data_IF_293364733729
#
_entry.id   IF_293364733729
#
_cell.length_a   1.000
_cell.length_b   1.000
_cell.length_c   1.000
_cell.angle_alpha   90.00
_cell.angle_beta   90.00
_cell.angle_gamma   90.00
#
_symmetry.space_group_name_H-M   'P 1'
#
loop_
_entity.id
_entity.type
_entity.pdbx_description
1 polymer ?
#
# COMPACT_ATOMS: atom_id res chain seq x y z
N UNK A 1 -59.40 -12.27 -44.11
CA UNK A 1 -59.14 -12.73 -43.19
C UNK A 1 -58.32 -12.90 -42.34
N UNK A 2 -57.37 -12.50 -41.01
CA UNK A 2 -58.61 -11.67 -39.76
C UNK A 2 -57.51 -10.78 -39.37
N UNK A 3 -57.84 -9.56 -38.91
CA UNK A 3 -56.96 -8.78 -37.62
C UNK A 3 -57.01 -9.91 -36.12
N UNK A 4 -55.86 -9.83 -36.08
CA UNK A 4 -55.65 -9.78 -34.21
C UNK A 4 -55.29 -8.81 -33.82
N UNK A 5 -55.86 -8.56 -32.84
CA UNK A 5 -55.74 -6.97 -31.89
C UNK A 5 -55.00 -8.07 -30.73
N UNK A 6 -53.89 -7.28 -30.95
CA UNK A 6 -52.86 -7.23 -29.60
C UNK A 6 -54.20 -6.10 -28.45
N UNK A 7 -54.48 -7.15 -27.42
CA UNK A 7 -55.40 -6.32 -26.33
C UNK A 7 -54.29 -4.90 -25.91
N UNK A 8 -55.08 -4.08 -25.71
CA UNK A 8 -54.50 -2.87 -25.25
C UNK A 8 -54.09 -3.26 -23.81
N UNK A 9 -55.03 -3.82 -23.24
CA UNK A 9 -54.40 -4.45 -21.27
C UNK A 9 -53.11 -5.16 -21.42
N UNK A 10 -52.68 -5.92 -22.59
CA UNK A 10 -51.20 -6.83 -22.55
C UNK A 10 -49.90 -5.78 -23.15
N UNK A 11 -50.39 -4.45 -24.08
CA UNK A 11 -49.59 -3.80 -24.23
C UNK A 11 -49.23 -3.04 -22.91
N UNK A 12 -50.46 -2.10 -22.00
CA UNK A 12 -50.31 -1.64 -20.70
C UNK A 12 -49.63 -2.14 -19.82
N UNK A 13 -49.92 -3.36 -19.58
CA UNK A 13 -49.12 -4.49 -18.48
C UNK A 13 -47.72 -4.38 -18.87
N UNK A 14 -47.25 -5.02 -20.56
CA UNK A 14 -46.01 -4.67 -20.39
C UNK A 14 -45.42 -3.31 -20.16
N UNK A 15 -45.97 -2.08 -20.27
CA UNK A 15 -45.44 -0.82 -20.27
C UNK A 15 -45.81 -0.80 -19.04
N UNK A 16 -46.06 -0.92 -17.94
CA UNK A 16 -46.13 -0.85 -16.43
C UNK A 16 -45.11 -1.64 -15.95
N UNK A 17 -44.88 -3.21 -16.51
CA UNK A 17 -43.74 -4.18 -16.06
C UNK A 17 -42.14 -3.55 -16.50
N UNK A 18 -42.26 -2.84 -17.79
CA UNK A 18 -40.80 -2.18 -17.96
C UNK A 18 -40.61 -0.62 -17.25
N UNK A 19 -41.78 -0.09 -16.73
CA UNK A 19 -41.66 1.07 -15.89
C UNK A 19 -41.09 0.61 -14.49
N UNK A 20 -41.67 -0.26 -13.94
CA UNK A 20 -41.48 -0.87 -12.63
C UNK A 20 -39.78 -1.51 -12.52
N UNK A 21 -39.69 -1.79 -13.44
CA UNK A 21 -38.36 -1.80 -14.16
C UNK A 21 -36.74 -0.80 -14.03
N UNK A 22 -37.42 -0.03 -14.51
CA UNK A 22 -37.23 1.34 -14.77
C UNK A 22 -37.04 2.22 -13.62
N UNK A 23 -37.69 1.99 -12.57
CA UNK A 23 -38.07 2.47 -11.39
C UNK A 23 -37.37 1.79 -9.97
N UNK A 24 -37.16 0.64 -10.26
CA UNK A 24 -36.09 -0.03 -9.09
C UNK A 24 -34.72 0.60 -9.27
N UNK A 25 -34.42 1.90 -8.14
CA UNK A 25 -33.20 2.05 -7.73
C UNK A 25 -32.47 0.82 -7.67
N UNK A 26 -31.57 1.26 -8.80
CA UNK A 26 -30.21 0.01 -9.39
C UNK A 26 -29.45 0.25 -7.70
N UNK A 27 -29.81 0.19 -6.68
CA UNK A 27 -28.59 0.30 -5.02
C UNK A 27 -27.65 -0.08 -5.75
N UNK A 28 -26.67 0.65 -6.78
CA UNK A 28 -25.31 0.24 -6.64
C UNK A 28 -24.50 0.33 -5.57
N UNK A 29 -24.49 -0.63 -5.13
CA UNK A 29 -23.58 -0.76 -3.99
C UNK A 29 -21.76 -0.50 -4.67
N UNK A 30 -21.60 0.19 -4.19
CA UNK A 30 -20.11 1.20 -4.75
C UNK A 30 -19.01 0.17 -4.07
N UNK A 31 -18.21 -0.76 -5.00
CA UNK A 31 -17.45 -1.39 -4.06
C UNK A 31 -16.34 -1.51 -2.77
N UNK A 32 -16.53 -0.20 -2.74
CA UNK A 32 -15.89 1.19 -1.27
C UNK A 32 -16.86 0.74 -0.77
N UNK A 33 -18.44 1.07 -0.45
CA UNK A 33 -19.27 1.15 0.49
C UNK A 33 -18.91 0.74 2.27
N UNK A 34 -17.89 -0.26 2.70
CA UNK A 34 -17.14 -0.55 3.57
C UNK A 34 -16.23 0.33 4.23
N UNK A 35 -15.34 1.48 3.22
CA UNK A 35 -14.24 2.36 3.35
C UNK A 35 -15.03 3.81 3.38
N UNK A 36 -16.35 3.98 2.93
CA UNK A 36 -16.57 5.62 2.91
C UNK A 36 -17.35 5.67 4.29
N UNK A 37 -17.88 6.78 4.39
CA UNK A 37 -18.74 7.23 5.82
C UNK A 37 -19.97 6.90 5.70
N UNK A 38 -20.77 6.39 6.22
CA UNK A 38 -21.95 5.64 6.39
C UNK A 38 -23.06 7.30 6.68
N UNK A 39 -24.11 7.25 6.12
CA UNK A 39 -25.25 8.22 6.53
C UNK A 39 -25.64 8.51 7.82
N UNK A 40 -25.41 7.73 9.08
CA UNK A 40 -25.16 8.08 10.50
C UNK A 40 -24.29 8.89 10.53
N UNK A 41 -22.75 8.20 10.18
CA UNK A 41 -21.77 8.48 10.37
C UNK A 41 -21.38 10.21 9.52
N UNK A 42 -22.06 10.39 8.93
CA UNK A 42 -21.93 11.97 8.19
C UNK A 42 -22.90 12.65 8.82
N UNK A 43 -24.33 12.53 9.40
CA UNK A 43 -25.08 13.17 10.15
C UNK A 43 -24.36 13.54 11.44
N UNK A 44 -23.56 12.89 12.33
CA UNK A 44 -22.86 13.07 13.39
C UNK A 44 -21.80 13.88 12.98
N UNK A 45 -20.94 13.84 11.67
CA UNK A 45 -20.25 15.03 11.66
C UNK A 45 -20.53 16.26 11.40
N UNK A 46 -21.68 16.20 10.86
CA UNK A 46 -22.51 17.86 10.55
C UNK A 46 -23.06 18.00 11.79
N UNK A 47 -23.39 17.67 12.62
CA UNK A 47 -23.78 17.71 14.23
C UNK A 47 -22.74 18.24 15.02
N UNK A 48 -21.53 17.26 15.13
CA UNK A 48 -20.08 17.68 15.68
C UNK A 48 -19.75 19.40 15.13
N UNK A 49 -19.57 19.84 13.60
CA UNK A 49 -19.04 20.93 13.31
C UNK A 49 -20.37 22.17 13.76
N UNK A 50 -21.40 21.73 13.98
CA UNK A 50 -22.02 23.00 14.38
C UNK A 50 -21.80 23.54 15.79
N UNK A 51 -21.32 22.76 16.46
CA UNK A 51 -21.20 23.02 18.20
C UNK A 51 -19.76 23.00 18.44
N UNK A 52 -18.66 23.15 17.46
CA UNK A 52 -17.13 22.65 18.06
C UNK A 52 -16.83 23.49 18.89
N UNK A 53 -16.12 22.68 19.65
CA UNK A 53 -14.87 23.39 21.04
C UNK A 53 -13.29 23.46 19.85
N UNK A 54 -12.30 24.30 20.14
CA UNK A 54 -11.61 24.16 19.39
C UNK A 54 -10.36 22.95 19.47
N UNK A 55 -10.29 22.32 18.43
CA UNK A 55 -9.61 21.34 18.52
C UNK A 55 -8.54 21.23 19.34
N UNK A 56 -8.24 19.94 20.13
CA UNK A 56 -7.23 20.09 21.05
C UNK A 56 -5.62 19.98 20.42
N UNK A 57 -4.63 20.93 21.07
CA UNK A 57 -3.68 21.29 19.73
C UNK A 57 -2.44 21.25 21.09
N UNK A 58 -1.17 20.29 20.89
CA UNK A 58 -0.04 20.50 21.22
C UNK A 58 0.94 20.89 20.72
N UNK A 59 1.93 21.50 21.28
CA UNK A 59 3.29 21.62 20.75
C UNK A 59 4.41 20.11 20.86
N UNK A 60 4.97 19.57 20.13
CA UNK A 60 5.57 18.44 19.93
C UNK A 60 6.93 18.85 20.92
N UNK A 61 7.36 18.22 21.84
CA UNK A 61 8.77 18.37 22.63
C UNK A 61 9.93 18.12 21.83
N UNK A 62 11.08 18.67 21.89
CA UNK A 62 12.28 18.90 21.04
C UNK A 62 12.99 17.21 21.38
N UNK A 63 13.28 17.03 19.53
CA UNK A 63 14.16 15.63 19.36
C UNK A 63 15.03 15.49 20.25
N UNK A 64 15.95 16.44 21.40
CA UNK A 64 16.62 15.93 22.35
C UNK A 64 15.99 15.74 23.43
N UNK A 65 14.67 15.17 23.54
CA UNK A 65 14.14 14.70 24.85
C UNK A 65 14.39 13.74 25.04
N UNK A 66 14.64 12.85 26.09
CA UNK A 66 14.45 11.08 25.83
C UNK A 66 13.58 10.64 25.73
N UNK A 67 13.93 9.29 24.86
CA UNK A 67 12.68 8.81 24.86
C UNK A 67 12.82 7.06 24.55
N UNK A 68 12.11 5.92 25.54
CA UNK A 68 12.43 5.09 25.30
C UNK A 68 12.61 4.05 24.21
N UNK A 69 13.28 3.30 24.21
CA UNK A 69 13.51 2.72 22.89
C UNK A 69 12.51 1.88 22.46
N UNK A 70 11.83 1.42 21.45
CA UNK A 70 10.61 0.96 20.93
C UNK A 70 11.06 -0.35 20.68
N UNK A 71 10.13 -1.01 21.41
CA UNK A 71 9.76 -2.41 21.70
C UNK A 71 9.17 -3.58 20.97
N UNK A 72 10.26 -4.03 19.75
CA UNK A 72 9.69 -4.35 18.48
C UNK A 72 8.65 -5.56 18.34
N UNK A 73 8.91 -6.41 19.70
CA UNK A 73 8.11 -7.58 20.67
C UNK A 73 6.59 -7.25 20.82
N UNK A 74 6.92 -6.28 21.84
CA UNK A 74 5.77 -6.22 22.23
C UNK A 74 4.35 -5.46 20.85
N UNK A 75 5.37 -4.91 20.23
CA UNK A 75 4.25 -4.51 18.92
C UNK A 75 3.68 -5.50 18.20
N UNK A 76 4.82 -6.24 18.18
CA UNK A 76 4.70 -7.50 17.33
C UNK A 76 3.22 -8.28 17.94
N UNK A 77 3.53 -8.67 19.62
CA UNK A 77 2.78 -9.32 20.13
C UNK A 77 0.82 -8.28 20.28
N UNK A 78 0.80 -7.08 20.28
CA UNK A 78 0.18 -6.28 20.07
C UNK A 78 -1.01 -6.20 18.67
N UNK A 79 -0.19 -6.49 17.44
CA UNK A 79 -0.64 -6.54 16.41
C UNK A 79 -1.12 -7.91 16.00
N UNK A 80 -0.74 -9.18 16.78
CA UNK A 80 -1.40 -10.20 16.34
C UNK A 80 -2.22 -10.39 17.16
N UNK A 81 -2.45 -10.20 18.39
CA UNK A 81 -3.59 -10.34 19.59
C UNK A 81 -4.26 -9.50 18.81
N UNK A 82 -4.69 -8.26 17.86
CA UNK A 82 -5.89 -7.31 17.09
C UNK A 82 -6.44 -8.12 16.47
N UNK A 83 -5.43 -10.02 15.93
CA UNK A 83 -6.15 -10.52 14.98
C UNK A 83 -7.23 -11.54 15.39
N UNK A 84 -7.28 -11.51 16.49
CA UNK A 84 -7.76 -13.01 17.44
C UNK A 84 -9.41 -12.17 17.66
N UNK A 85 -9.62 -11.06 17.22
CA UNK A 85 -10.86 -10.94 17.56
C UNK A 85 -11.51 -10.07 16.12
N UNK A 86 -11.24 -10.46 14.92
CA UNK A 86 -11.11 -10.04 13.86
C UNK A 86 -12.80 -10.44 13.64
N UNK A 87 -13.85 -9.43 12.95
CA UNK A 87 -14.83 -9.40 12.64
C UNK A 87 -14.75 -9.80 11.25
N UNK A 88 -16.10 -10.20 10.49
CA UNK A 88 -15.91 -10.66 8.98
C UNK A 88 -15.66 -9.04 8.21
N UNK A 89 -16.67 -8.06 8.69
CA UNK A 89 -16.38 -7.04 8.27
C UNK A 89 -15.06 -6.46 8.19
N UNK A 90 -14.32 -6.70 9.15
CA UNK A 90 -13.15 -6.22 9.00
C UNK A 90 -12.44 -7.06 7.77
N UNK A 91 -12.13 -8.16 8.02
CA UNK A 91 -11.38 -9.04 7.13
C UNK A 91 -12.12 -8.73 5.78
N UNK A 92 -13.54 -8.55 5.19
CA UNK A 92 -13.83 -7.65 4.02
C UNK A 92 -13.36 -6.29 3.74
N UNK A 93 -12.49 -5.22 4.88
CA UNK A 93 -12.39 -3.89 4.73
C UNK A 93 -10.74 -4.44 4.43
N UNK A 94 -9.67 -5.25 4.91
CA UNK A 94 -8.38 -5.54 4.75
C UNK A 94 -8.53 -6.03 3.18
N UNK A 95 -9.60 -7.07 3.06
CA UNK A 95 -9.21 -7.49 1.97
C UNK A 95 -9.25 -6.34 0.83
N UNK A 96 -10.47 -5.52 0.88
CA UNK A 96 -10.67 -4.45 -0.06
C UNK A 96 -9.10 -3.53 -0.03
N UNK A 97 -8.87 -2.81 1.03
CA UNK A 97 -7.53 -2.25 1.39
C UNK A 97 -6.55 -2.71 1.06
N UNK A 98 -6.46 -4.21 0.98
CA UNK A 98 -5.17 -4.94 0.15
C UNK A 98 -5.31 -5.07 -1.16
N UNK A 99 -6.16 -4.85 -1.95
CA UNK A 99 -6.24 -4.88 -3.65
C UNK A 99 -6.48 -3.36 -3.83
N UNK A 100 -6.83 -2.33 -3.19
CA UNK A 100 -6.35 -0.77 -3.41
C UNK A 100 -4.85 -0.85 -3.32
N UNK A 101 -4.09 -0.88 -2.22
CA UNK A 101 -2.73 -0.85 -2.28
C UNK A 101 -2.00 -1.60 -3.03
N UNK A 102 -2.26 -3.00 -3.46
CA UNK A 102 -1.62 -3.82 -4.37
C UNK A 102 -1.60 -2.82 -5.79
N UNK A 103 -2.94 -2.41 -6.31
CA UNK A 103 -2.68 -1.49 -7.73
C UNK A 103 -1.93 -0.85 -7.32
N UNK A 104 -2.26 0.98 -6.28
CA UNK A 104 -1.73 1.79 -6.43
C UNK A 104 0.19 1.64 -6.11
N UNK A 105 0.25 -0.19 -5.34
CA UNK A 105 1.83 -0.38 -5.49
C UNK A 105 2.12 -0.88 -6.39
N UNK A 106 1.75 -1.40 -7.38
CA UNK A 106 2.26 -1.23 -8.30
C UNK A 106 2.60 -0.33 -9.51
N UNK A 107 1.61 0.37 -9.36
CA UNK A 107 2.01 1.82 -10.56
C UNK A 107 3.19 2.81 -9.66
N UNK A 108 2.90 2.83 -8.80
CA UNK A 108 4.41 3.62 -7.63
C UNK A 108 5.57 2.64 -7.92
N UNK A 109 5.39 1.58 -8.22
CA UNK A 109 6.65 0.78 -8.56
C UNK A 109 7.09 1.07 -9.64
N UNK A 110 6.26 0.83 -11.08
CA UNK A 110 6.64 1.28 -11.59
C UNK A 110 7.33 2.57 -12.26
N UNK A 111 6.91 3.27 -11.40
CA UNK A 111 7.20 4.90 -11.64
C UNK A 111 8.76 5.01 -10.94
N UNK A 112 8.68 4.59 -10.02
CA UNK A 112 10.01 4.14 -9.09
C UNK A 112 11.10 3.69 -10.40
N UNK A 113 10.78 2.28 -10.59
CA UNK A 113 12.10 1.57 -11.78
C UNK A 113 12.45 2.78 -12.94
N UNK A 114 11.57 3.12 -13.52
CA UNK A 114 11.74 4.10 -14.64
C UNK A 114 12.83 5.39 -14.23
N UNK A 115 12.84 5.95 -12.87
CA UNK A 115 13.09 6.98 -11.89
C UNK A 115 14.51 6.73 -11.41
N UNK A 116 14.67 5.35 -11.36
CA UNK A 116 15.92 5.20 -10.45
C UNK A 116 16.72 4.48 -11.07
N UNK A 117 18.22 5.09 -11.37
CA UNK A 117 18.84 4.67 -11.99
C UNK A 117 20.40 4.15 -11.34
N UNK A 118 20.34 3.91 -9.64
CA UNK A 118 20.90 3.41 -9.03
C UNK A 118 21.40 1.92 -8.79
N UNK A 119 22.68 1.29 -9.28
CA UNK A 119 22.91 0.42 -9.42
C UNK A 119 23.05 -0.68 -8.40
N UNK A 120 22.46 -0.62 -7.19
CA UNK A 120 21.91 -1.50 -6.65
C UNK A 120 19.98 -0.96 -6.45
N UNK A 121 19.17 -2.53 -6.82
CA UNK A 121 17.91 -2.94 -7.40
C UNK A 121 16.46 -1.95 -6.13
N UNK A 122 16.07 -1.87 -6.55
CA UNK A 122 14.77 -1.49 -6.29
C UNK A 122 13.88 -2.09 -5.05
N UNK A 123 13.75 -1.20 -4.14
CA UNK A 123 12.56 -1.71 -3.41
C UNK A 123 11.54 -0.85 -3.37
N UNK A 124 9.93 -1.13 -2.93
CA UNK A 124 8.79 -0.59 -2.25
C UNK A 124 8.10 -1.33 -1.54
N UNK A 125 7.39 -0.68 -0.56
CA UNK A 125 6.50 -1.23 0.41
C UNK A 125 4.88 -0.50 -0.20
N UNK A 126 4.42 -1.06 -1.14
CA UNK A 126 2.68 -0.84 -1.12
C UNK A 126 2.07 -0.22 0.07
N UNK A 127 2.48 -1.18 1.22
CA UNK A 127 1.49 -1.03 2.46
C UNK A 127 1.73 0.58 3.21
N UNK A 128 3.37 0.57 2.84
CA UNK A 128 3.88 1.81 3.54
C UNK A 128 3.38 3.36 3.17
N UNK A 129 3.67 3.46 1.32
CA UNK A 129 3.41 4.21 1.06
C UNK A 129 1.83 4.39 1.08
N UNK A 130 0.67 3.56 0.62
CA UNK A 130 -0.49 3.45 0.55
C UNK A 130 -0.91 4.33 2.37
N UNK A 131 -0.37 3.54 3.19
CA UNK A 131 -0.35 4.10 4.98
C UNK A 131 -0.24 5.57 4.89
N UNK A 132 1.07 5.95 4.50
CA UNK A 132 1.61 7.20 4.43
C UNK A 132 0.44 8.29 3.97
N UNK A 133 0.24 7.95 2.59
CA UNK A 133 -1.12 8.93 2.05
C UNK A 133 -2.28 8.91 2.43
N UNK A 134 -2.87 7.63 2.77
CA UNK A 134 -4.18 7.65 3.93
C UNK A 134 -3.92 8.36 4.88
N UNK A 135 -2.48 8.13 5.89
CA UNK A 135 -2.50 9.51 6.96
C UNK A 135 -2.42 10.71 6.65
N UNK A 136 -2.01 11.21 5.53
CA UNK A 136 -1.71 12.68 5.00
C UNK A 136 -3.40 13.04 4.47
N UNK A 137 -4.21 11.78 4.23
CA UNK A 137 -5.88 12.29 3.74
C UNK A 137 -6.13 12.36 5.17
N UNK A 138 -6.14 11.74 6.00
CA UNK A 138 -6.73 11.85 7.43
C UNK A 138 -7.21 13.28 7.73
N UNK A 139 -5.73 13.82 7.68
CA UNK A 139 -5.10 15.48 7.63
C UNK A 139 -5.47 16.37 6.56
N UNK A 140 -6.50 16.00 5.79
CA UNK A 140 -6.39 16.86 4.87
C UNK A 140 -7.96 17.41 4.85
N UNK A 141 -7.69 18.80 4.02
CA UNK A 141 -9.02 19.61 3.47
C UNK A 141 -9.01 19.48 2.49
N UNK A 142 -10.22 19.73 1.58
CA UNK A 142 -10.69 20.17 0.12
C UNK A 142 -9.75 21.41 -0.12
N UNK A 143 -9.48 21.10 -1.49
CA UNK A 143 -9.31 20.50 -2.21
C UNK A 143 -8.62 18.93 -2.37
N UNK A 144 -7.87 18.94 -1.22
CA UNK A 144 -6.55 17.94 -1.20
C UNK A 144 -6.69 17.08 -1.03
N UNK A 145 -7.67 16.86 0.50
CA UNK A 145 -8.25 15.96 0.25
C UNK A 145 -9.18 14.86 -0.79
N UNK A 146 -10.05 15.37 -1.27
CA UNK A 146 -10.80 14.84 -2.93
C UNK A 146 -9.68 14.31 -3.96
N UNK A 147 -8.60 14.80 -3.92
CA UNK A 147 -7.35 14.81 -5.27
C UNK A 147 -6.73 13.51 -4.47
N UNK A 148 -5.82 13.37 -3.18
CA UNK A 148 -6.32 12.05 -2.72
C UNK A 148 -6.72 10.83 -2.58
N UNK A 149 -7.72 11.02 -2.53
CA UNK A 149 -8.93 9.94 -2.10
C UNK A 149 -9.09 9.51 -3.78
N UNK A 150 -9.21 10.14 -5.07
CA UNK A 150 -9.19 9.89 -6.31
C UNK A 150 -7.28 9.10 -6.38
N UNK A 151 -6.40 9.92 -5.74
CA UNK A 151 -5.30 8.97 -5.99
C UNK A 151 -5.04 7.54 -5.66
N UNK A 152 -5.69 7.69 -4.02
CA UNK A 152 -6.04 6.85 -3.38
C UNK A 152 -6.85 5.41 -4.04
N UNK A 153 -7.49 5.50 -4.74
CA UNK A 153 -8.14 4.65 -6.14
C UNK A 153 -9.68 4.54 -5.85
N UNK A 154 -10.15 5.62 -5.16
CA UNK A 154 -11.65 5.86 -5.06
C UNK A 154 -12.48 7.23 -5.43
N UNK A 155 -13.25 7.00 -6.71
CA UNK A 155 -13.62 8.09 -7.15
C UNK A 155 -14.46 9.17 -6.45
N UNK A 156 -14.59 10.22 -6.14
CA UNK A 156 -15.41 10.90 -5.39
C UNK A 156 -16.62 11.73 -6.21
N UNK A 157 -17.77 10.63 -6.64
CA UNK A 157 -18.41 10.99 -7.93
C UNK A 157 -19.12 12.00 -7.88
N UNK A 158 -19.94 12.12 -6.51
CA UNK A 158 -21.36 12.95 -5.79
C UNK A 158 -20.53 14.21 -4.68
N UNK A 159 -19.65 14.35 -4.75
CA UNK A 159 -18.87 15.60 -3.59
C UNK A 159 -19.65 15.45 -1.86
N UNK A 160 -20.95 14.64 -1.59
CA UNK A 160 -21.54 14.12 -0.78
C UNK A 160 -20.53 13.54 0.09
N UNK A 161 -21.06 14.07 1.92
CA UNK A 161 -20.26 13.11 2.66
C UNK A 161 -20.15 11.41 2.07
N UNK A 162 -20.97 10.56 2.02
CA UNK A 162 -21.31 9.30 1.86
C UNK A 162 -20.25 8.76 1.02
N UNK A 163 -19.64 9.77 -0.33
CA UNK A 163 -18.93 9.11 -1.24
C UNK A 163 -17.01 9.71 -0.87
N UNK A 164 -17.12 9.85 0.60
CA UNK A 164 -16.05 10.66 1.29
C UNK A 164 -15.62 9.33 1.89
N UNK A 165 -14.08 9.20 1.53
CA UNK A 165 -13.37 7.79 2.14
C UNK A 165 -13.18 8.22 3.86
N UNK A 166 -13.15 7.22 4.68
CA UNK A 166 -13.54 7.19 6.19
C UNK A 166 -12.06 6.62 6.37
N UNK A 167 -11.44 7.89 5.96
CA UNK A 167 -9.74 7.77 6.60
C UNK A 167 -9.49 6.65 7.63
N UNK A 168 -9.96 6.82 8.75
CA UNK A 168 -10.03 6.21 9.97
C UNK A 168 -10.29 4.34 10.02
N UNK A 169 -11.15 4.31 8.83
CA UNK A 169 -11.22 2.94 8.75
C UNK A 169 -10.46 2.31 8.05
N UNK A 170 -10.01 2.89 7.03
CA UNK A 170 -8.61 2.55 6.03
C UNK A 170 -7.55 2.45 7.14
N UNK A 171 -6.91 3.65 7.71
CA UNK A 171 -5.74 2.60 8.60
C UNK A 171 -6.41 2.06 9.38
N UNK A 172 -7.46 1.34 9.88
CA UNK A 172 -7.88 -0.06 10.85
C UNK A 172 -7.83 -1.10 9.98
N UNK A 173 -8.22 -0.76 8.70
CA UNK A 173 -8.57 -1.75 7.90
C UNK A 173 -6.54 -2.59 7.42
N UNK A 174 -5.90 -1.47 7.25
CA UNK A 174 -4.24 -1.25 7.27
C UNK A 174 -3.37 -1.90 8.49
N UNK A 175 -3.95 -1.90 9.23
CA UNK A 175 -3.54 -2.29 11.23
C UNK A 175 -3.47 -3.98 11.11
N UNK A 176 -4.98 -4.33 10.71
CA UNK A 176 -5.66 -5.40 10.63
C UNK A 176 -4.45 -6.38 9.24
N UNK A 177 -3.99 -5.75 8.18
CA UNK A 177 -3.23 -6.43 6.91
C UNK A 177 -2.03 -6.20 7.65
N UNK A 178 -1.37 -5.70 8.77
CA UNK A 178 -0.19 -5.36 9.51
C UNK A 178 -0.23 -6.88 10.36
N UNK A 179 -0.82 -6.73 11.03
CA UNK A 179 -1.68 -7.83 12.36
C UNK A 179 -1.67 -9.37 11.42
N UNK A 180 -2.15 -9.55 10.43
CA UNK A 180 -2.44 -10.87 9.93
C UNK A 180 -1.06 -11.30 9.18
N UNK A 181 -0.48 -10.31 8.94
CA UNK A 181 1.45 -11.05 8.39
C UNK A 181 1.77 -11.32 9.85
N UNK A 182 1.72 -10.52 10.61
CA UNK A 182 2.87 -11.21 11.69
C UNK A 182 2.04 -12.18 12.72
N UNK A 183 0.34 -12.45 12.42
CA UNK A 183 -0.02 -13.38 13.26
C UNK A 183 0.35 -14.86 13.07
N UNK A 184 0.69 -15.42 14.00
CA UNK A 184 1.16 -16.93 13.96
C UNK A 184 -0.38 -17.81 13.61
N UNK A 185 0.13 -18.53 13.18
CA UNK A 185 -0.17 -19.79 13.02
C UNK A 185 -0.13 -20.66 13.83
N UNK A 186 -1.30 -21.40 15.12
CA UNK A 186 -1.02 -21.71 16.17
C UNK A 186 -0.22 -23.21 16.01
N UNK A 187 -0.21 -23.38 17.41
CA UNK A 187 0.69 -24.75 18.20
C UNK A 187 1.55 -25.53 16.84
N UNK A 188 2.52 -25.02 16.53
CA UNK A 188 3.25 -26.05 15.58
C UNK A 188 4.48 -25.18 14.83
N UNK A 189 5.63 -25.05 15.94
CA UNK A 189 6.62 -24.29 15.38
C UNK A 189 7.02 -23.43 14.44
N UNK A 190 6.23 -22.21 14.01
CA UNK A 190 6.26 -21.39 12.90
C UNK A 190 7.57 -20.40 12.93
N UNK A 191 7.69 -20.34 11.66
CA UNK A 191 8.61 -18.90 11.96
C UNK A 191 8.31 -17.67 12.60
N UNK A 192 8.98 -17.29 13.14
CA UNK A 192 8.66 -15.75 13.75
C UNK A 192 8.57 -14.56 12.59
N UNK A 193 7.89 -13.94 12.37
CA UNK A 193 7.62 -12.78 11.64
C UNK A 193 7.67 -11.44 12.46
N UNK A 194 8.51 -10.64 12.09
CA UNK A 194 7.95 -8.87 12.45
C UNK A 194 8.10 -7.60 11.97
N UNK A 195 7.48 -7.23 12.03
CA UNK A 195 6.54 -6.10 11.34
C UNK A 195 6.60 -5.02 12.34
N UNK A 196 7.42 -3.70 12.15
CA UNK A 196 7.76 -2.50 12.99
C UNK A 196 7.50 -1.36 12.12
N UNK A 197 5.87 -0.46 12.73
CA UNK A 197 6.02 0.64 11.73
C UNK A 197 6.14 1.99 12.63
N UNK A 198 7.05 2.95 12.68
CA UNK A 198 7.33 3.77 13.20
C UNK A 198 7.14 5.12 12.06
N UNK A 199 6.40 5.43 12.79
CA UNK A 199 6.00 7.42 12.25
C UNK A 199 6.97 8.37 13.16
N UNK A 200 7.68 9.14 12.46
CA UNK A 200 8.70 10.87 12.95
C UNK A 200 7.48 11.38 12.06
N UNK A 201 7.29 12.20 13.26
CA UNK A 201 6.41 13.81 12.52
C UNK A 201 7.16 14.90 13.56
N UNK A 202 8.17 15.22 12.15
CA UNK A 202 9.33 16.41 12.79
C UNK A 202 8.74 17.48 12.49
N UNK A 203 8.93 18.64 13.23
CA UNK A 203 8.11 19.99 13.42
C UNK A 203 9.08 21.17 13.46
N UNK A 204 8.55 22.11 12.64
CA UNK A 204 9.55 23.64 13.47
C UNK A 204 9.14 23.72 14.57
N UNK A 205 9.65 24.35 15.27
CA UNK A 205 9.70 25.29 16.90
C UNK A 205 8.13 25.63 16.96
N UNK A 206 7.64 25.44 18.06
CA UNK A 206 6.37 26.44 17.55
C UNK A 206 5.21 25.79 17.10
N UNK A 207 5.52 24.95 16.12
CA UNK A 207 3.92 24.05 15.39
C UNK A 207 3.66 23.20 16.41
N UNK A 208 1.64 23.40 16.40
CA UNK A 208 0.91 22.70 16.89
C UNK A 208 0.16 21.86 16.43
N UNK A 209 -0.01 20.24 16.87
CA UNK A 209 -0.27 19.50 16.30
C UNK A 209 -1.82 19.41 16.43
N UNK A 210 -2.73 18.49 16.39
CA UNK A 210 -4.04 18.41 16.24
C UNK A 210 -3.93 17.33 17.21
N UNK A 211 -4.28 17.22 18.26
CA UNK A 211 -4.47 15.61 19.16
C UNK A 211 -5.04 14.60 17.83
N UNK A 212 -6.22 14.94 17.83
CA UNK A 212 -7.48 13.91 17.09
C UNK A 212 -6.28 13.37 15.24
N UNK A 213 -5.74 14.06 14.83
CA UNK A 213 -5.16 13.68 13.83
C UNK A 213 -3.88 12.32 14.60
N UNK A 214 -3.06 12.98 15.29
CA UNK A 214 -2.13 12.09 15.89
C UNK A 214 -2.39 10.95 16.60
N UNK A 215 -3.62 10.28 17.02
CA UNK A 215 -4.58 9.59 17.87
C UNK A 215 -5.00 8.48 16.84
N UNK A 216 -5.40 9.67 15.29
CA UNK A 216 -5.89 8.83 14.22
C UNK A 216 -4.83 7.83 13.56
N UNK A 217 -3.83 8.25 13.93
CA UNK A 217 -2.71 7.44 13.18
C UNK A 217 -1.94 6.39 13.71
N UNK A 218 -2.53 5.96 15.10
CA UNK A 218 -2.01 4.99 15.44
C UNK A 218 -2.58 3.43 15.37
N UNK A 219 -3.73 3.45 14.30
CA UNK A 219 -3.99 2.45 13.60
C UNK A 219 -3.04 1.51 12.25
N UNK A 220 -2.13 2.72 12.02
CA UNK A 220 -1.28 2.26 10.82
C UNK A 220 -0.06 2.52 11.73
N UNK A 221 0.28 3.63 12.31
CA UNK A 221 1.68 3.43 12.99
C UNK A 221 1.47 3.72 14.76
N UNK A 222 1.30 2.47 15.24
CA UNK A 222 1.09 2.75 17.14
C UNK A 222 2.36 3.29 17.53
N UNK A 223 3.22 3.61 17.27
CA UNK A 223 4.43 4.24 17.01
C UNK A 223 4.84 5.18 16.68
N UNK A 224 4.06 6.50 17.07
CA UNK A 224 4.01 7.79 16.47
C UNK A 224 4.70 8.57 17.38
N UNK A 225 6.13 9.67 16.75
CA UNK A 225 7.27 10.54 17.81
C UNK A 225 7.13 11.68 17.03
N UNK A 226 5.96 12.49 17.11
CA UNK A 226 5.86 13.80 16.98
C UNK A 226 7.21 14.42 17.89
N UNK A 227 8.23 15.07 17.13
CA UNK A 227 9.53 16.05 18.00
C UNK A 227 9.30 17.26 17.29
N UNK A 228 9.95 17.97 17.72
CA UNK A 228 10.67 19.66 17.19
C UNK A 228 11.54 19.47 17.10
N UNK A 229 12.06 20.23 15.78
CA UNK A 229 13.46 20.80 16.07
C UNK A 229 13.55 22.09 15.40
N UNK A 230 14.55 22.61 14.71
CA UNK A 230 14.87 23.68 13.73
C UNK A 230 15.04 22.94 12.14
N UNK A 231 14.39 23.52 11.64
CA UNK A 231 14.51 22.48 10.06
C UNK A 231 15.07 23.94 8.98
N UNK A 232 15.17 25.49 9.59
CA UNK A 232 15.67 26.69 8.54
C UNK A 232 17.25 26.85 8.21
N UNK A 233 17.59 26.78 9.63
CA UNK A 233 19.15 27.02 9.79
C UNK A 233 20.11 26.18 9.32
N UNK A 234 20.02 25.12 9.48
CA UNK A 234 20.99 24.04 9.21
C UNK A 234 20.17 22.46 8.68
N UNK A 235 19.49 22.72 7.19
CA UNK A 235 18.34 21.60 7.10
C UNK A 235 19.30 19.91 6.87
N UNK A 236 20.75 20.30 7.23
CA UNK A 236 21.67 18.99 7.07
C UNK A 236 21.73 18.77 8.20
N UNK A 237 22.49 19.32 9.05
CA UNK A 237 22.36 18.89 10.30
C UNK A 237 21.09 18.51 11.15
N UNK A 238 19.60 19.25 10.83
CA UNK A 238 18.27 18.72 11.10
C UNK A 238 18.86 17.08 10.50
N UNK A 239 18.88 17.26 9.55
CA UNK A 239 18.62 15.59 8.90
C UNK A 239 19.84 14.28 9.64
N UNK A 240 20.45 15.16 10.26
CA UNK A 240 21.67 14.31 11.27
C UNK A 240 20.85 13.92 12.12
N UNK A 241 20.51 14.81 13.00
CA UNK A 241 19.65 14.75 14.06
C UNK A 241 18.01 13.90 14.36
N UNK A 242 17.91 14.15 12.85
CA UNK A 242 17.02 12.91 12.59
C UNK A 242 17.26 11.57 12.58
N UNK A 243 18.27 11.11 12.08
CA UNK A 243 18.72 10.08 11.81
C UNK A 243 19.25 9.73 13.18
N UNK A 244 20.11 10.21 13.60
CA UNK A 244 20.39 9.74 14.95
C UNK A 244 19.40 9.52 16.13
N UNK A 245 18.27 10.28 15.96
CA UNK A 245 17.19 10.05 16.95
C UNK A 245 16.42 8.76 16.56
N UNK A 246 16.78 8.57 15.38
CA UNK A 246 15.64 7.12 15.06
C UNK A 246 16.14 6.09 14.75
N UNK A 247 17.59 6.33 15.17
CA UNK A 247 18.71 4.93 15.34
C UNK A 247 18.70 4.95 16.78
N UNK A 248 18.66 5.97 17.69
CA UNK A 248 18.85 5.59 18.94
C UNK A 248 17.47 5.05 19.95
N UNK A 249 16.44 5.23 18.89
CA UNK A 249 14.89 5.42 19.22
C UNK A 249 14.32 3.51 18.83
N UNK A 250 15.07 3.37 17.29
CA UNK A 250 14.23 2.01 16.79
C UNK A 250 15.67 1.22 16.72
N UNK A 251 17.15 1.37 17.67
CA UNK A 251 18.06 0.53 17.26
C UNK A 251 18.48 0.10 15.40
N UNK A 252 17.94 0.74 14.50
CA UNK A 252 17.68 0.20 13.04
C UNK A 252 19.17 1.03 12.33
N UNK A 253 19.53 0.61 11.51
CA UNK A 253 21.01 1.16 10.68
C UNK A 253 20.70 2.19 9.98
N UNK A 254 20.11 3.36 10.35
CA UNK A 254 20.01 4.22 9.24
C UNK A 254 20.80 4.69 8.26
N UNK A 255 20.20 4.37 7.08
CA UNK A 255 21.40 5.37 5.70
C UNK A 255 21.36 6.18 5.82
N UNK A 256 21.82 7.23 4.63
CA UNK A 256 22.69 8.63 4.76
C UNK A 256 21.61 9.49 4.62
N UNK A 257 21.62 10.47 6.00
CA UNK A 257 20.62 11.67 6.18
C UNK A 257 20.25 12.07 4.74
N UNK A 258 18.65 12.55 4.98
CA UNK A 258 17.98 12.69 3.65
C UNK A 258 18.40 14.17 3.55
N UNK A 259 19.19 14.27 2.33
CA UNK A 259 19.49 15.88 1.93
C UNK A 259 18.10 16.73 1.16
N UNK A 260 18.75 17.99 0.77
CA UNK A 260 17.50 18.34 0.02
C UNK A 260 16.17 18.87 0.72
N UNK A 261 16.07 18.82 1.99
CA UNK A 261 15.04 19.47 2.92
C UNK A 261 15.25 21.32 2.73
N UNK A 262 13.70 21.30 2.30
CA UNK A 262 13.89 22.65 1.99
C UNK A 262 14.03 23.87 3.90
N UNK A 263 14.70 24.97 3.64
CA UNK A 263 14.69 25.44 4.71
C UNK A 263 13.26 26.50 4.82
N UNK A 264 12.22 26.38 4.22
CA UNK A 264 10.95 26.92 4.45
C UNK A 264 9.84 26.38 5.27
N UNK A 265 10.30 24.47 5.25
CA UNK A 265 9.42 23.19 5.84
C UNK A 265 9.03 23.49 6.72
N UNK A 266 8.28 23.37 7.73
CA UNK A 266 7.73 22.84 8.73
C UNK A 266 7.16 21.99 9.33
N UNK A 267 7.22 20.78 8.57
CA UNK A 267 6.92 19.31 8.86
C UNK A 267 7.61 18.56 7.86
N UNK A 268 8.58 17.27 8.32
CA UNK A 268 8.61 16.27 7.79
C UNK A 268 7.80 14.92 8.65
N UNK A 269 7.42 14.18 7.42
CA UNK A 269 6.18 13.31 7.36
C UNK A 269 7.05 11.76 7.49
N UNK A 270 8.00 11.24 7.95
CA UNK A 270 8.94 10.04 8.15
C UNK A 270 7.82 8.99 8.43
N UNK A 271 7.51 7.61 7.70
CA UNK A 271 7.53 6.72 7.51
C UNK A 271 8.42 5.66 7.85
N UNK A 272 9.10 4.85 8.94
CA UNK A 272 9.94 4.27 9.33
C UNK A 272 9.38 2.41 9.13
N UNK A 273 9.51 1.49 8.52
CA UNK A 273 9.57 -0.01 8.46
C UNK A 273 10.26 -0.83 8.60
N UNK A 274 10.42 -1.75 9.63
CA UNK A 274 11.21 -3.06 9.59
C UNK A 274 10.42 -3.79 9.78
N UNK A 275 10.92 -4.95 8.88
CA UNK A 275 10.31 -5.57 8.42
C UNK A 275 11.18 -7.16 8.25
N UNK A 276 11.55 -7.93 9.15
CA UNK A 276 12.57 -8.98 9.41
C UNK A 276 11.50 -10.42 9.39
N UNK A 277 12.01 -11.62 8.81
CA UNK A 277 11.47 -13.39 8.55
C UNK A 277 12.35 -14.11 8.88
N UNK A 278 12.11 -14.82 9.33
CA UNK A 278 13.26 -15.77 9.30
C UNK A 278 12.67 -17.33 8.42
N UNK A 279 13.30 -18.09 7.62
CA UNK A 279 12.83 -19.01 7.24
C UNK A 279 13.06 -20.03 7.41
N UNK A 280 12.04 -21.50 7.42
CA UNK A 280 12.18 -22.61 8.24
C UNK A 280 12.93 -23.42 7.30
N UNK A 281 14.37 -24.10 7.80
CA UNK A 281 15.17 -25.50 6.76
C UNK A 281 15.72 -24.92 6.11
N UNK A 282 16.48 -23.82 5.82
CA UNK A 282 17.78 -22.68 5.62
C UNK A 282 18.59 -22.67 6.68
N UNK A 283 19.93 -22.16 5.70
CA UNK A 283 20.52 -22.53 6.59
C UNK A 283 21.89 -21.50 5.91
N UNK A 284 22.37 -20.64 6.54
CA UNK A 284 23.65 -20.19 5.56
C UNK A 284 25.47 -20.90 5.07
N UNK A 285 25.28 -20.93 4.26
CA UNK A 285 26.29 -21.63 3.22
C UNK A 285 27.58 -20.88 3.70
N UNK A 286 29.05 -22.08 4.03
CA UNK A 286 29.77 -21.31 4.20
C UNK A 286 30.56 -20.64 3.27
N UNK A 287 31.41 -19.70 3.57
CA UNK A 287 32.15 -18.55 2.86
C UNK A 287 31.05 -17.82 1.54
N UNK A 288 31.52 -16.86 0.85
CA UNK A 288 30.78 -16.26 0.19
C UNK A 288 30.41 -16.93 -1.20
N UNK A 289 29.82 -16.35 -2.25
CA UNK A 289 29.54 -16.60 -3.57
C UNK A 289 29.04 -16.00 -4.21
N UNK A 290 29.70 -16.12 -5.46
CA UNK A 290 29.50 -14.97 -6.39
C UNK A 290 27.61 -15.54 -6.91
N UNK A 291 27.31 -14.00 -7.00
CA UNK A 291 25.70 -13.41 -7.52
C UNK A 291 26.18 -12.09 -8.44
N UNK A 292 25.98 -12.87 -9.95
CA UNK A 292 26.25 -12.31 -11.34
C UNK A 292 25.05 -11.45 -11.16
N UNK A 293 25.43 -9.85 -11.24
CA UNK A 293 24.82 -8.72 -11.32
C UNK A 293 24.30 -8.59 -13.12
N UNK A 294 25.20 -9.17 -13.77
CA UNK A 294 25.20 -8.77 -15.18
C UNK A 294 26.16 -9.73 -15.54
N UNK A 295 25.86 -10.21 -16.93
CA UNK A 295 27.00 -11.28 -17.81
C UNK A 295 28.10 -11.07 -17.88
N UNK A 296 29.06 -10.34 -16.69
CA UNK A 296 30.26 -9.71 -16.99
C UNK A 296 30.91 -9.50 -15.51
N UNK A 297 29.99 -9.24 -14.71
CA UNK A 297 30.78 -8.88 -13.16
C UNK A 297 29.52 -9.24 -12.31
N UNK A 298 30.20 -9.99 -11.86
CA UNK A 298 29.96 -10.52 -10.62
C UNK A 298 30.14 -10.07 -8.98
N UNK A 299 29.60 -10.48 -7.58
CA UNK A 299 29.60 -9.66 -6.58
C UNK A 299 29.61 -10.97 -5.90
N UNK A 300 30.82 -11.28 -4.78
CA UNK A 300 30.49 -12.21 -3.90
C UNK A 300 29.73 -11.96 -2.68
N UNK A 301 28.53 -12.96 -2.63
CA UNK A 301 28.12 -12.48 -1.08
C UNK A 301 27.75 -13.79 -0.76
N UNK A 302 27.18 -13.56 0.59
CA UNK A 302 26.49 -14.84 1.90
C UNK A 302 25.03 -15.21 1.22
N UNK A 303 25.48 -16.70 1.17
CA UNK A 303 24.52 -17.22 0.32
C UNK A 303 23.55 -18.03 1.39
N UNK A 304 22.20 -18.19 1.62
CA UNK A 304 21.47 -19.07 1.96
C UNK A 304 21.27 -20.57 1.20
N UNK A 305 20.98 -21.81 1.61
CA UNK A 305 20.61 -22.87 1.56
C UNK A 305 19.07 -23.63 2.01
N UNK A 306 18.33 -24.07 1.26
CA UNK A 306 17.06 -25.02 2.08
C UNK A 306 16.58 -25.50 0.76
N UNK A 307 16.52 -27.35 1.29
CA UNK A 307 15.85 -28.25 0.43
C UNK A 307 14.45 -28.27 1.40
N UNK A 308 13.18 -28.65 0.21
CA UNK A 308 11.90 -28.71 0.52
C UNK A 308 11.26 -28.81 -0.19
N UNK A 309 9.68 -28.90 0.09
CA UNK A 309 8.57 -28.97 -1.31
C UNK A 309 8.27 -27.43 -1.18
N UNK A 310 8.59 -26.92 -2.23
CA UNK A 310 7.92 -25.61 -2.50
C UNK A 310 6.89 -25.40 -3.60
N UNK A 311 6.11 -24.22 -3.72
CA UNK A 311 5.02 -24.39 -4.51
C UNK A 311 6.14 -23.86 -5.93
N UNK A 312 6.24 -23.98 -7.31
CA UNK A 312 6.84 -23.92 -8.18
C UNK A 312 6.10 -24.09 -9.29
N UNK A 313 6.32 -22.85 -10.59
CA UNK A 313 6.04 -22.17 -11.73
C UNK A 313 6.86 -22.08 -12.73
N UNK A 314 6.97 -22.75 -13.94
CA UNK A 314 7.52 -22.28 -14.97
C UNK A 314 7.02 -21.91 -16.13
N UNK A 315 7.58 -21.33 -17.07
CA UNK A 315 6.83 -20.40 -17.93
C UNK A 315 7.66 -19.85 -19.15
N UNK A 316 7.41 -21.16 -20.12
CA UNK A 316 8.81 -20.94 -21.30
C UNK A 316 8.06 -20.15 -22.13
N UNK A 317 7.08 -19.79 -22.28
CA UNK A 317 6.45 -18.45 -22.64
C UNK A 317 6.76 -17.00 -22.63
N UNK A 318 6.62 -16.73 -21.47
CA UNK A 318 7.11 -15.43 -20.76
C UNK A 318 8.47 -15.54 -20.26
N UNK A 319 9.90 -16.70 -20.61
CA UNK A 319 10.35 -16.51 -20.15
C UNK A 319 11.39 -16.40 -18.66
N UNK A 320 10.06 -17.01 -17.93
CA UNK A 320 10.39 -16.94 -16.20
C UNK A 320 9.60 -17.95 -14.80
N UNK A 321 10.48 -18.28 -14.49
CA UNK A 321 9.76 -18.94 -13.07
C UNK A 321 9.37 -18.32 -11.99
N UNK A 322 8.69 -18.95 -11.29
CA UNK A 322 7.98 -18.33 -10.17
C UNK A 322 8.30 -19.46 -9.15
N UNK A 323 8.75 -18.93 -7.87
CA UNK A 323 8.97 -20.08 -6.57
C UNK A 323 8.39 -19.53 -5.36
N UNK A 324 7.24 -20.25 -4.69
CA UNK A 324 6.70 -19.76 -3.71
C UNK A 324 7.18 -20.04 -2.63
N UNK A 325 7.90 -19.71 -1.42
CA UNK A 325 8.49 -19.70 -0.18
C UNK A 325 7.82 -19.39 0.73
N UNK A 326 6.85 -20.47 1.76
CA UNK A 326 5.78 -19.74 3.12
C UNK A 326 6.89 -19.33 4.22
N UNK A 327 6.50 -18.29 4.79
CA UNK A 327 7.13 -18.03 5.53
C UNK A 327 6.40 -17.81 6.99
N UNK A 328 5.02 -17.88 6.83
CA UNK A 328 4.25 -18.33 7.85
C UNK A 328 2.94 -18.63 7.41
N UNK A 329 1.53 -18.97 8.34
CA UNK A 329 0.40 -19.25 7.83
C UNK A 329 -0.34 -18.08 6.42
N UNK A 330 -0.22 -17.18 6.45
CA UNK A 330 -0.33 -15.84 6.33
C UNK A 330 0.66 -15.09 5.26
N UNK A 331 1.57 -15.27 5.05
CA UNK A 331 2.75 -14.67 4.48
C UNK A 331 3.72 -15.65 3.61
N UNK A 332 4.07 -15.48 2.34
CA UNK A 332 5.01 -15.77 1.88
C UNK A 332 5.30 -15.23 0.92
N UNK A 333 7.12 -15.34 0.81
CA UNK A 333 7.87 -15.04 -0.36
C UNK A 333 7.63 -15.26 -1.62
N UNK A 334 7.59 -14.49 -2.51
CA UNK A 334 7.69 -14.25 -3.66
C UNK A 334 9.14 -14.96 -4.85
N UNK A 335 9.48 -15.51 -5.24
CA UNK A 335 10.64 -15.51 -6.00
C UNK A 335 10.34 -15.31 -7.65
N UNK A 336 10.60 -14.55 -8.24
CA UNK A 336 10.24 -14.53 -10.08
C UNK A 336 12.10 -14.33 -10.27
N UNK A 337 12.20 -15.29 -10.98
CA UNK A 337 13.65 -15.54 -11.80
C UNK A 337 12.96 -15.54 -13.49
N UNK A 338 13.55 -14.59 -13.97
CA UNK A 338 13.70 -14.52 -15.51
C UNK A 338 14.42 -15.70 -16.06
N UNK A 339 14.60 -16.48 -17.11
CA UNK A 339 14.90 -17.56 -17.15
C UNK A 339 16.40 -17.23 -18.23
N UNK A 340 16.66 -15.83 -18.70
CA UNK A 340 17.93 -15.18 -19.07
C UNK A 340 17.99 -13.66 -18.41
N UNK A 341 19.49 -13.53 -18.32
CA UNK A 341 19.51 -12.00 -17.18
C UNK A 341 18.99 -11.05 -18.43
N UNK A 342 18.98 -10.89 -19.70
CA UNK A 342 18.47 -9.96 -20.66
C UNK A 342 17.03 -9.92 -20.50
N UNK A 343 16.21 -10.43 -19.67
CA UNK A 343 14.51 -10.57 -19.77
C UNK A 343 13.86 -9.95 -18.43
N UNK A 344 14.95 -9.45 -17.31
CA UNK A 344 14.72 -9.39 -16.03
C UNK A 344 13.95 -7.97 -16.55
N UNK A 345 13.91 -6.70 -17.17
CA UNK A 345 12.89 -6.02 -17.06
C UNK A 345 11.81 -5.91 -18.02
N UNK A 346 11.31 -7.13 -18.94
CA UNK A 346 10.42 -7.47 -19.31
C UNK A 346 9.56 -8.23 -18.33
N UNK A 347 10.39 -9.36 -17.57
CA UNK A 347 9.62 -10.12 -16.45
C UNK A 347 9.25 -9.17 -15.59
N UNK A 348 9.75 -8.44 -14.82
CA UNK A 348 9.53 -7.18 -13.94
C UNK A 348 8.25 -6.33 -14.24
N UNK A 349 8.18 -6.18 -15.49
CA UNK A 349 7.07 -5.27 -16.31
C UNK A 349 5.64 -6.25 -16.08
N UNK A 350 5.89 -7.54 -16.49
CA UNK A 350 4.79 -8.50 -16.41
C UNK A 350 4.33 -9.03 -15.07
N UNK A 351 5.78 -8.97 -14.42
CA UNK A 351 5.20 -9.32 -12.69
C UNK A 351 4.35 -7.90 -11.96
N UNK A 352 4.45 -7.04 -12.08
CA UNK A 352 3.57 -5.76 -11.56
C UNK A 352 2.28 -5.15 -12.64
N UNK A 353 1.98 -6.23 -13.83
CA UNK A 353 0.56 -6.22 -14.32
C UNK A 353 -0.42 -7.40 -13.62
N UNK A 354 -1.65 -6.81 -13.93
CA UNK A 354 -2.76 -7.47 -13.32
C UNK A 354 -3.18 -8.71 -13.35
N UNK A 355 -2.35 -9.53 -14.59
CA UNK A 355 -2.38 -10.91 -14.55
C UNK A 355 -1.80 -11.68 -13.51
N UNK A 356 -0.56 -11.21 -12.16
CA UNK A 356 0.28 -12.29 -11.34
C UNK A 356 -0.81 -12.89 -10.76
N UNK A 357 -1.85 -12.85 -10.09
CA UNK A 357 -2.99 -13.75 -9.34
C UNK A 357 -3.34 -14.47 -10.22
N UNK A 358 -3.23 -14.48 -11.59
CA UNK A 358 -3.43 -15.77 -12.73
C UNK A 358 -2.26 -16.57 -12.56
N UNK A 359 -0.96 -16.13 -12.29
CA UNK A 359 -0.21 -16.98 -12.40
C UNK A 359 0.59 -17.66 -10.79
N UNK A 360 -0.37 -17.47 -10.24
CA UNK A 360 -0.42 -18.02 -8.70
C UNK A 360 -1.27 -18.88 -8.45
N UNK A 361 -2.40 -18.90 -9.36
CA UNK A 361 -2.73 -20.48 -9.47
C UNK A 361 -2.46 -21.50 -10.64
N UNK A 362 -1.33 -20.99 -10.83
CA UNK A 362 -0.06 -22.15 -11.88
C UNK A 362 0.55 -22.44 -10.85
N UNK A 363 0.88 -22.54 -9.85
CA UNK A 363 1.66 -22.93 -9.03
C UNK A 363 1.84 -24.42 -8.60
N UNK A 364 2.89 -25.59 -8.56
CA UNK A 364 2.46 -26.65 -8.37
C UNK A 364 3.44 -27.40 -7.35
N UNK A 365 3.43 -28.07 -6.15
CA UNK A 365 4.29 -28.55 -5.32
C UNK A 365 5.60 -29.33 -5.96
N UNK A 366 6.68 -29.00 -6.06
CA UNK A 366 7.73 -29.74 -6.51
C UNK A 366 9.14 -29.80 -5.21
N UNK A 367 9.92 -30.84 -5.27
CA UNK A 367 10.78 -31.03 -4.43
C UNK A 367 12.18 -29.92 -5.05
N UNK A 368 12.26 -28.77 -4.26
CA UNK A 368 13.41 -28.07 -4.73
C UNK A 368 14.48 -27.29 -3.53
N UNK A 369 15.57 -27.65 -4.02
CA UNK A 369 16.73 -27.11 -3.01
C UNK A 369 16.68 -25.81 -3.60
N UNK A 370 16.33 -24.95 -3.11
CA UNK A 370 16.72 -23.32 -3.03
C UNK A 370 17.66 -22.88 -2.33
N UNK A 371 18.60 -21.45 -3.01
CA UNK A 371 19.64 -20.81 -2.52
C UNK A 371 19.45 -19.82 -3.48
N UNK A 372 19.59 -19.14 -2.22
CA UNK A 372 19.85 -17.35 -2.82
C UNK A 372 20.83 -16.61 -2.39
N UNK A 373 21.08 -15.24 -2.10
CA UNK A 373 21.85 -14.46 -1.49
C UNK A 373 20.76 -14.24 -0.26
N UNK A 374 21.60 -13.86 1.17
CA UNK A 374 20.96 -13.68 2.18
C UNK A 374 20.91 -11.75 2.02
N UNK A 375 19.72 -11.82 1.87
CA UNK A 375 18.73 -10.12 1.79
C UNK A 375 19.00 -9.71 3.05
N UNK A 376 19.55 -8.26 3.03
CA UNK A 376 19.55 -7.07 3.90
C UNK A 376 19.36 -6.07 3.30
N UNK A 377 18.11 -5.39 2.52
CA UNK A 377 17.53 -4.83 1.69
C UNK A 377 17.55 -3.36 2.66
N UNK A 378 17.60 -2.18 2.08
CA UNK A 378 17.18 -0.97 2.45
C UNK A 378 17.17 0.17 1.63
N UNK A 379 15.99 1.36 1.37
CA UNK A 379 15.63 1.79 0.80
C UNK A 379 14.96 2.89 1.37
N UNK A 380 15.14 4.32 0.55
CA UNK A 380 14.39 5.09 0.99
C UNK A 380 13.77 5.70 -0.39
N UNK A 381 12.83 6.64 -0.60
CA UNK A 381 12.17 7.05 -1.25
C UNK A 381 11.48 8.30 -0.53
N UNK A 382 11.10 9.58 -1.79
CA UNK A 382 10.34 10.11 -1.39
C UNK A 382 8.93 10.39 -1.99
N UNK A 383 7.76 10.49 -1.32
CA UNK A 383 6.69 10.49 -1.98
C UNK A 383 6.06 11.66 -2.73
N UNK A 384 7.12 12.59 -2.31
CA UNK A 384 6.61 13.76 -3.12
C UNK A 384 7.00 13.89 -4.82
N UNK A 385 8.38 13.30 -4.62
CA UNK A 385 9.13 12.77 -5.99
C UNK A 385 8.53 11.97 -6.64
N UNK A 386 7.93 10.68 -5.71
CA UNK A 386 6.97 9.82 -6.55
C UNK A 386 6.18 10.28 -7.53
N UNK A 387 4.78 11.68 -6.62
CA UNK A 387 3.94 12.11 -7.12
C UNK A 387 4.28 13.26 -7.86
N UNK A 388 5.44 13.92 -7.84
CA UNK A 388 6.06 14.62 -9.46
C UNK A 388 6.09 13.70 -10.50
N UNK A 389 6.55 12.39 -10.64
CA UNK A 389 6.45 11.68 -11.98
C UNK A 389 4.92 11.26 -11.95
N UNK A 390 4.39 11.11 -11.07
CA UNK A 390 2.72 10.92 -11.34
C UNK A 390 2.14 12.26 -11.93
N UNK A 391 2.64 12.98 -12.00
CA UNK A 391 2.27 14.43 -12.59
C UNK A 391 1.41 14.84 -11.67
N UNK A 392 1.57 14.70 -10.60
CA UNK A 392 0.89 15.46 -9.67
C UNK A 392 1.61 16.35 -8.48
N UNK A 393 2.85 16.99 -8.63
CA UNK A 393 3.87 17.31 -7.91
C UNK A 393 3.27 18.08 -6.70
N UNK A 394 1.82 19.22 -6.93
CA UNK A 394 1.46 19.93 -6.15
C UNK A 394 0.37 19.51 -5.00
N UNK A 395 0.34 17.78 -4.82
CA UNK A 395 -0.58 17.07 -4.12
C UNK A 395 -0.86 17.06 -2.91
N UNK A 396 0.89 17.44 -2.62
CA UNK A 396 1.69 17.36 -1.84
C UNK A 396 2.57 18.50 -0.85
N UNK A 397 2.26 19.59 -2.16
CA UNK A 397 3.02 21.15 -2.21
C UNK A 397 2.93 21.88 -1.10
N UNK A 398 3.53 23.31 -1.26
CA UNK A 398 3.32 23.84 -0.27
C UNK A 398 1.56 24.86 -0.18
N UNK A 399 0.98 24.41 -1.61
CA UNK A 399 -0.41 24.93 -1.54
C UNK A 399 -1.52 23.68 -0.77
N UNK A 400 -0.87 22.57 -0.24
CA UNK A 400 -1.70 21.31 0.05
C UNK A 400 -2.56 21.76 1.66
N UNK A 401 -3.89 21.88 1.26
CA UNK A 401 -4.59 22.07 2.69
C UNK A 401 -4.79 20.74 3.40
N UNK A 402 -3.55 21.09 4.62
CA UNK A 402 -3.48 19.80 5.40
C UNK A 402 -4.19 20.49 6.71
N UNK A 403 -5.34 21.02 6.84
CA UNK A 403 -5.82 22.14 7.90
C UNK A 403 -6.39 21.40 9.31
N UNK A 404 -6.14 19.45 8.94
CA UNK A 404 -6.32 18.56 10.09
C UNK A 404 -5.41 18.53 11.04
N UNK A 405 -4.06 18.37 10.55
CA UNK A 405 -2.69 18.24 10.97
C UNK A 405 -2.75 19.27 12.16
N UNK A 406 -2.39 20.75 11.36
CA UNK A 406 -2.33 22.10 12.46
C UNK A 406 -3.03 23.13 11.96
N UNK A 407 -3.62 24.16 13.13
CA UNK A 407 -3.81 25.37 12.35
C UNK A 407 -3.20 26.65 11.80
N UNK A 408 -1.64 25.97 12.18
CA UNK A 408 -0.02 27.21 11.96
C UNK A 408 -0.13 26.54 9.96
N UNK A 409 0.31 27.84 9.14
CA UNK A 409 0.73 27.03 8.43
C UNK A 409 2.09 26.70 7.66
N UNK A 410 1.29 25.46 7.30
CA UNK A 410 1.90 23.92 7.64
C UNK A 410 2.91 24.06 6.06
N UNK A 411 3.60 23.90 6.11
CA UNK A 411 4.65 23.42 4.81
C UNK A 411 5.23 22.08 5.01
N UNK A 412 5.05 21.25 4.11
CA UNK A 412 5.81 19.79 3.94
C UNK A 412 6.94 20.05 3.30
N UNK A 413 7.58 19.85 3.94
CA UNK A 413 9.45 19.57 3.23
C UNK A 413 9.39 18.48 2.48
N UNK A 414 9.10 17.37 3.62
CA UNK A 414 9.88 15.68 2.66
C UNK A 414 8.92 15.00 3.46
N UNK A 415 8.58 13.83 2.88
CA UNK A 415 7.81 12.37 2.87
C UNK A 415 8.08 11.69 2.49
N UNK A 416 9.02 10.92 3.61
CA UNK A 416 9.97 9.83 3.21
C UNK A 416 9.25 8.47 3.81
N UNK A 417 9.09 7.55 3.20
CA UNK A 417 9.12 6.31 2.91
C UNK A 417 10.58 5.76 3.11
N UNK A 418 11.01 5.13 4.91
CA UNK A 418 12.64 4.55 4.48
C UNK A 418 11.84 3.26 5.45
N UNK A 419 12.73 2.24 4.61
CA UNK A 419 12.75 0.77 4.92
C UNK A 419 13.46 0.09 5.30
N UNK A 420 13.93 -0.26 5.94
CA UNK A 420 15.14 -1.65 6.52
C UNK A 420 14.06 -2.94 6.29
N UNK A 421 14.41 -3.91 5.08
CA UNK A 421 14.51 -5.05 5.43
C UNK A 421 15.97 -5.79 5.93
N UNK A 422 15.59 -6.11 7.23
CA UNK A 422 16.84 -6.80 7.91
C UNK A 422 15.91 -8.62 8.35
N UNK A 423 17.00 -9.62 7.23
CA UNK A 423 16.58 -11.29 7.53
C UNK A 423 17.90 -11.12 6.92
N UNK A 424 18.78 -12.26 8.03
CA UNK A 424 19.97 -13.08 7.88
C UNK A 424 19.43 -13.89 6.44
N UNK A 425 18.27 -13.50 5.42
CA UNK A 425 17.40 -14.54 4.47
C UNK A 425 16.17 -13.07 3.95
N UNK A 426 16.21 -13.38 2.60
CA UNK A 426 14.81 -12.77 1.76
C UNK A 426 14.03 -11.15 1.34
N UNK A 427 13.55 -11.24 0.73
CA UNK A 427 12.82 -9.92 0.32
C UNK A 427 11.28 -10.31 -0.47
N UNK A 428 10.56 -8.92 -0.33
CA UNK A 428 9.21 -9.71 -0.78
C UNK A 428 8.12 -10.12 -0.66
N UNK A 429 6.99 -9.69 0.82
CA UNK A 429 5.70 -10.25 0.70
C UNK A 429 4.48 -9.75 -0.33
N UNK A 430 3.60 -10.70 -1.56
CA UNK A 430 2.25 -10.43 -1.41
C UNK A 430 1.46 -10.84 -0.49
N UNK A 431 0.84 -10.49 -0.10
CA UNK A 431 -0.35 -10.83 0.74
C UNK A 431 -1.20 -11.45 0.29
N UNK A 432 -1.50 -12.83 0.78
CA UNK A 432 -2.83 -13.23 0.44
C UNK A 432 -3.64 -13.45 1.87
N UNK A 433 -4.99 -12.36 1.57
CA UNK A 433 -6.09 -12.46 2.29
C UNK A 433 -6.60 -13.43 1.72
N UNK A 434 -6.66 -15.05 2.51
CA UNK A 434 -7.46 -15.78 2.23
C UNK A 434 -9.11 -16.01 2.86
N UNK A 435 -9.97 -16.41 2.20
CA UNK A 435 -11.43 -17.28 2.71
C UNK A 435 -12.92 -16.71 2.14
N UNK A 436 -13.03 -16.94 0.56
CA UNK A 436 -13.61 -17.15 0.03
C UNK A 436 -13.74 -18.50 -1.26
N UNK A 437 -13.95 -19.24 -0.66
CA UNK A 437 -14.06 -20.31 -1.75
C UNK A 437 -15.60 -20.56 -2.22
N UNK A 438 -16.29 -20.66 -3.33
CA UNK A 438 -17.00 -20.36 -3.69
C UNK A 438 -17.90 -19.41 -4.30
N UNK A 439 -18.03 -19.04 -5.00
CA UNK A 439 -18.80 -18.82 -5.82
C UNK A 439 -18.52 -19.79 -7.62
N UNK A 440 -19.01 -20.77 -7.79
CA UNK A 440 -19.19 -21.80 -8.76
C UNK A 440 -20.67 -20.85 -9.86
N UNK A 441 -20.07 -21.00 -10.87
CA UNK A 441 -20.79 -20.84 -11.66
C UNK A 441 -21.43 -22.46 -12.47
N UNK A 442 -21.62 -22.78 -11.80
CA UNK A 442 -22.68 -23.86 -12.23
C UNK A 442 -23.73 -23.70 -13.36
N UNK A 443 -23.85 -24.30 -14.45
CA UNK A 443 -24.28 -23.52 -15.82
C UNK A 443 -25.68 -24.21 -15.61
N UNK A 444 -26.47 -22.94 -16.48
CA UNK A 444 -27.71 -23.32 -16.66
C UNK A 444 -27.41 -22.96 -18.97
N UNK A 445 -27.30 -24.71 -18.58
CA UNK A 445 -27.18 -24.77 -20.61
C UNK A 445 -28.66 -24.20 -21.25
N UNK A 446 -28.30 -23.60 -22.31
CA UNK A 446 -29.59 -23.19 -23.20
C UNK A 446 -28.92 -22.42 -24.54
N UNK A 447 -28.86 -23.08 -25.99
CA UNK A 447 -28.69 -22.62 -26.64
C UNK A 447 -28.72 -20.98 -27.71
N UNK A 448 -27.57 -20.74 -28.52
CA UNK A 448 -27.30 -20.61 -29.61
C UNK A 448 -28.29 -19.47 -30.34
N UNK A 449 -27.28 -18.19 -29.87
CA UNK A 449 -27.15 -17.35 -31.60
C UNK A 449 -26.53 -15.79 -30.84
N UNK A 450 -25.23 -15.54 -31.61
CA UNK A 450 -25.03 -15.57 -33.22
C UNK A 450 -23.90 -14.03 -32.79
N UNK A 451 -22.81 -14.35 -33.46
CA UNK A 451 -22.32 -13.12 -34.19
C UNK A 451 -22.76 -11.76 -34.37
N UNK A 452 -22.27 -11.19 -33.60
CA UNK A 452 -22.63 -9.37 -33.98
C UNK A 452 -22.67 -8.37 -31.91
N UNK A 453 -21.24 -8.18 -32.06
CA UNK A 453 -20.79 -6.93 -31.30
C UNK A 453 -19.89 -6.94 -30.71
N UNK A 454 -18.51 -7.40 -31.53
CA UNK A 454 -17.34 -7.05 -31.17
C UNK A 454 -16.37 -5.59 -31.84
N UNK A 455 -17.16 -4.70 -31.99
CA UNK A 455 -16.60 -3.63 -32.60
C UNK A 455 -16.76 -2.24 -32.00
N UNK A 456 -16.38 -2.08 -30.96
CA UNK A 456 -16.37 -0.51 -30.42
C UNK A 456 -14.98 -0.36 -29.61
N UNK A 457 -14.73 0.94 -29.38
CA UNK A 457 -13.46 1.26 -28.80
C UNK A 457 -11.76 0.97 -29.06
N UNK A 458 -11.51 1.31 -30.12
CA UNK A 458 -10.42 1.76 -30.52
C UNK A 458 -10.44 2.95 -31.48
N UNK A 459 -9.93 3.97 -30.95
CA UNK A 459 -9.61 5.42 -31.58
C UNK A 459 -9.66 6.53 -31.25
N UNK A 460 -7.77 6.82 -31.45
CA UNK A 460 -7.01 6.96 -32.00
C UNK A 460 -6.79 8.83 -32.22
N UNK A 461 -5.98 9.31 -31.70
CA UNK A 461 -5.21 10.31 -31.35
C UNK A 461 -3.90 10.45 -32.12
N UNK A 462 -4.05 11.27 -33.15
CA UNK A 462 -2.26 11.51 -33.90
C UNK A 462 -2.61 12.55 -34.14
N UNK A 463 -1.55 13.61 -34.61
CA UNK A 463 -1.48 15.19 -34.28
C UNK A 463 -1.84 15.97 -36.01
N UNK A 464 -2.43 17.28 -35.71
CA UNK A 464 -2.21 18.00 -36.79
C UNK A 464 -1.11 18.73 -36.88
N UNK A 465 -0.48 18.59 -38.20
CA UNK A 465 0.43 19.40 -38.68
C UNK A 465 0.10 20.45 -39.81
N UNK A 466 0.30 21.81 -39.25
CA UNK A 466 -0.60 23.00 -40.32
C UNK A 466 0.69 22.90 -41.29
N UNK A 467 0.62 22.89 -42.50
CA UNK A 467 1.57 23.72 -43.67
C UNK A 467 0.66 25.14 -43.91
N UNK A 468 1.46 25.72 -43.53
CA UNK A 468 1.90 26.68 -45.19
C UNK A 468 3.47 26.93 -45.21
#
# INVERSE_FOLDING_TARGET
>A
MAAAGVSLGATVLCLLAWAGLAAADRVYIHPFHLLVYSKSSCEQLEKSSAETPKALTFTPVPIQAKTSPVDEEALREQLALATEKLQEDDRMRAAKVGMMLNFLGFHMYRMLSESCSTASGTVLSPTTLFGTLASLYLGALDPTASRLQAFLGVPGEDQGCTSRLDGHKVLSALHTIQGLLVAQGGAGGQSTLLLSTVLGLFTAPGLRLKQPFVRGLAPFAPVTLPRSLDLSTDPDLAAEKINRFMQAVTGWKMDRPVSGVSPDSTLLFNTYVHFQGKLKGFSLLPGLQDFWVDNATSVSVPMISGTGTFQHWSDAQNNLSLTRVPLSKNACLLLVQPHGASDLQQVEALTFQHNFLTWLKNLSPRAIRLTMPQLTLRASYDLQDLLAQAKLPTLLGAEANLGKISEDNLRVGKVLCRRCLFGPEWILCVHRVGGVDSWGMEGASGRQAGEEGRKAWLGGCAPRVGKK
#
